data_IF_327125826376
#
_entry.id   IF_327125826376
#
_cell.length_a   1.000
_cell.length_b   1.000
_cell.length_c   1.000
_cell.angle_alpha   90.00
_cell.angle_beta   90.00
_cell.angle_gamma   90.00
#
_symmetry.space_group_name_H-M   'P 1'
#
loop_
_entity.id
_entity.type
_entity.pdbx_description
1 polymer ?
#
# COMPACT_ATOMS: atom_id res chain seq x y z
N UNK A 1 -33.07 16.29 2.57
CA UNK A 1 -31.52 15.55 1.92
C UNK A 1 -30.81 15.42 3.65
N UNK A 2 -29.74 14.50 4.17
CA UNK A 2 -29.41 14.48 5.47
C UNK A 2 -28.22 15.45 5.29
N UNK A 3 -27.61 16.28 6.30
CA UNK A 3 -26.50 17.26 5.75
C UNK A 3 -25.23 16.47 4.72
N UNK A 4 -24.73 15.64 5.29
CA UNK A 4 -23.94 14.58 4.41
C UNK A 4 -24.34 13.88 3.14
N UNK A 5 -25.23 14.22 2.35
CA UNK A 5 -25.52 13.44 0.74
C UNK A 5 -25.08 14.55 -0.16
N UNK A 6 -24.19 14.81 -0.67
CA UNK A 6 -24.00 15.46 -1.69
C UNK A 6 -24.73 15.40 -3.02
N UNK A 7 -25.08 15.97 -3.85
CA UNK A 7 -25.34 15.08 -5.26
C UNK A 7 -24.27 14.05 -5.78
N UNK A 8 -23.28 14.58 -6.17
CA UNK A 8 -22.38 13.51 -6.43
C UNK A 8 -22.40 12.12 -5.64
N UNK A 9 -22.05 12.24 -4.56
CA UNK A 9 -22.15 11.32 -3.80
C UNK A 9 -23.75 10.24 -3.68
N UNK A 10 -24.47 10.87 -4.04
CA UNK A 10 -25.81 10.24 -4.52
C UNK A 10 -25.60 9.16 -5.11
N UNK A 11 -25.05 10.05 -6.57
CA UNK A 11 -25.06 9.39 -7.58
C UNK A 11 -24.02 8.22 -7.88
N UNK A 12 -22.75 8.72 -7.02
CA UNK A 12 -21.76 7.69 -6.85
C UNK A 12 -22.13 6.37 -5.95
N UNK A 13 -23.17 6.78 -4.88
CA UNK A 13 -23.70 5.66 -3.98
C UNK A 13 -24.60 4.74 -4.75
N UNK A 14 -25.34 5.35 -5.86
CA UNK A 14 -26.20 5.00 -6.52
C UNK A 14 -26.09 3.68 -7.89
N UNK A 15 -24.67 4.05 -8.28
CA UNK A 15 -23.65 3.30 -8.79
C UNK A 15 -23.54 1.54 -8.80
N UNK A 16 -23.16 2.01 -6.93
CA UNK A 16 -22.67 1.16 -6.13
C UNK A 16 -23.68 0.26 -5.35
N UNK A 17 -24.86 0.53 -5.77
CA UNK A 17 -25.61 -0.55 -5.13
C UNK A 17 -26.40 0.26 -3.63
N UNK A 18 -25.89 1.45 -3.36
CA UNK A 18 -26.40 2.13 -2.09
C UNK A 18 -26.64 3.24 -2.05
N UNK A 19 -27.66 3.75 -0.92
CA UNK A 19 -28.46 4.95 -0.92
C UNK A 19 -28.02 5.65 0.30
N UNK A 20 -27.21 7.04 0.37
CA UNK A 20 -26.36 7.73 1.07
C UNK A 20 -27.55 8.10 2.31
N UNK A 21 -29.16 7.98 1.65
CA UNK A 21 -30.25 8.63 2.40
C UNK A 21 -30.46 7.63 4.11
N UNK A 22 -29.94 6.29 3.71
CA UNK A 22 -29.42 5.15 4.17
C UNK A 22 -28.73 4.57 5.16
N UNK A 23 -27.46 5.24 4.45
CA UNK A 23 -25.63 4.75 4.96
C UNK A 23 -25.30 5.51 6.35
N UNK A 24 -26.20 5.27 7.54
CA UNK A 24 -25.52 5.03 8.58
C UNK A 24 -25.48 6.10 9.45
N UNK A 25 -24.65 5.85 10.52
CA UNK A 25 -24.09 6.96 11.46
C UNK A 25 -22.57 7.06 11.63
N UNK A 26 -21.80 7.21 12.52
CA UNK A 26 -20.46 7.51 12.86
C UNK A 26 -20.10 5.80 12.80
N UNK A 27 -20.62 4.74 13.30
CA UNK A 27 -20.31 3.42 12.71
C UNK A 27 -21.23 2.74 12.80
N UNK A 28 -21.30 1.57 11.84
CA UNK A 28 -22.12 0.85 11.21
C UNK A 28 -21.98 -0.75 11.38
N UNK A 29 -22.36 -1.47 11.20
CA UNK A 29 -22.48 -3.11 10.72
C UNK A 29 -23.61 -3.59 10.08
N UNK A 30 -23.12 -4.01 9.34
CA UNK A 30 -23.85 -4.77 8.04
C UNK A 30 -23.49 -6.24 8.05
N UNK A 31 -24.57 -7.48 7.54
CA UNK A 31 -24.34 -8.95 7.34
C UNK A 31 -23.28 -8.90 6.05
N UNK A 32 -22.04 -9.61 6.52
CA UNK A 32 -21.67 -9.98 5.51
C UNK A 32 -21.81 -10.93 4.33
N UNK A 33 -22.70 -11.40 4.69
CA UNK A 33 -23.60 -12.26 3.59
C UNK A 33 -24.45 -11.30 2.96
N UNK A 34 -24.81 -10.42 2.95
CA UNK A 34 -26.10 -9.24 2.61
C UNK A 34 -25.36 -7.88 1.77
N UNK A 35 -23.99 -8.26 1.88
CA UNK A 35 -23.46 -7.37 1.01
C UNK A 35 -23.52 -7.41 -0.61
N UNK A 36 -23.28 -6.01 -1.48
CA UNK A 36 -23.66 -6.39 -2.74
C UNK A 36 -23.19 -7.39 -3.92
N UNK A 37 -21.80 -8.04 -3.78
CA UNK A 37 -21.41 -8.85 -4.02
C UNK A 37 -20.62 -9.69 -3.27
N UNK A 38 -20.53 -11.28 -3.84
CA UNK A 38 -19.35 -12.02 -2.86
C UNK A 38 -18.16 -11.53 -2.81
N UNK A 39 -17.49 -10.26 -3.71
CA UNK A 39 -15.94 -9.94 -3.48
C UNK A 39 -16.03 -9.22 -2.22
N UNK A 40 -16.91 -8.34 -1.91
CA UNK A 40 -16.35 -7.61 -0.65
C UNK A 40 -16.31 -8.10 0.41
N UNK A 41 -17.30 -9.62 1.36
CA UNK A 41 -16.32 -9.86 2.28
C UNK A 41 -14.97 -10.42 2.25
N UNK A 42 -14.87 -10.78 1.35
CA UNK A 42 -13.68 -11.87 0.55
C UNK A 42 -12.33 -11.09 0.76
N UNK A 43 -12.31 -9.15 0.24
CA UNK A 43 -11.26 -8.14 0.05
C UNK A 43 -11.49 -8.39 1.77
N UNK A 44 -12.32 -7.58 2.16
CA UNK A 44 -12.05 -7.06 3.32
C UNK A 44 -11.81 -8.08 4.77
N UNK A 45 -11.88 -9.18 4.27
CA UNK A 45 -11.58 -10.40 5.23
C UNK A 45 -9.77 -10.59 5.38
N UNK A 46 -9.25 -10.10 3.78
CA UNK A 46 -7.93 -10.57 4.03
C UNK A 46 -7.16 -9.20 3.89
N UNK A 47 -8.32 -8.26 3.65
CA UNK A 47 -7.10 -6.45 4.26
C UNK A 47 -7.01 -6.97 5.60
N UNK A 48 -8.09 -7.24 6.47
CA UNK A 48 -8.23 -6.74 8.19
C UNK A 48 -7.57 -7.59 8.52
N UNK A 49 -7.14 -9.08 7.91
CA UNK A 49 -6.78 -10.31 9.39
C UNK A 49 -5.46 -9.75 9.02
N UNK A 50 -4.59 -9.54 7.28
CA UNK A 50 -3.45 -8.90 7.03
C UNK A 50 -2.92 -8.03 7.91
N UNK A 51 -3.83 -6.40 7.76
CA UNK A 51 -3.51 -5.40 9.31
C UNK A 51 -3.16 -6.16 10.30
N UNK A 52 -3.99 -7.12 10.98
CA UNK A 52 -3.88 -7.32 12.19
C UNK A 52 -2.91 -8.34 12.19
N UNK A 53 -2.83 -9.22 11.40
CA UNK A 53 -1.42 -9.95 12.11
C UNK A 53 -0.32 -9.43 11.59
N UNK A 54 -0.05 -8.00 10.74
CA UNK A 54 0.91 -7.33 11.08
C UNK A 54 1.20 -6.58 12.28
N UNK A 55 -0.14 -6.04 12.86
CA UNK A 55 0.45 -5.23 13.91
C UNK A 55 1.01 -6.31 15.10
N UNK A 56 0.24 -7.47 15.44
CA UNK A 56 0.77 -9.00 16.13
C UNK A 56 2.22 -9.01 15.92
N UNK A 57 2.42 -8.80 14.71
CA UNK A 57 4.00 -9.14 14.52
C UNK A 57 5.31 -8.02 14.87
N UNK A 58 4.64 -7.47 14.66
CA UNK A 58 5.38 -5.94 15.33
C UNK A 58 5.56 -5.83 16.05
N UNK A 59 4.33 -6.03 17.34
CA UNK A 59 4.09 -5.91 19.00
C UNK A 59 5.16 -7.01 19.05
N UNK A 60 5.08 -8.26 18.53
CA UNK A 60 5.98 -9.43 19.12
C UNK A 60 7.47 -9.33 18.92
N UNK A 61 7.77 -8.50 17.46
CA UNK A 61 9.12 -8.38 17.03
C UNK A 61 9.76 -7.29 18.11
N UNK A 62 8.72 -6.12 18.33
CA UNK A 62 9.15 -5.17 19.67
C UNK A 62 9.94 -5.81 20.75
N UNK A 63 8.71 -6.63 21.37
CA UNK A 63 8.82 -7.67 22.59
C UNK A 63 9.69 -8.43 22.87
N UNK A 64 10.75 -8.95 21.63
CA UNK A 64 11.33 -10.19 21.52
C UNK A 64 12.90 -9.75 21.41
N UNK A 65 12.52 -8.71 20.12
CA UNK A 65 14.57 -8.17 19.38
C UNK A 65 14.36 -7.12 19.60
N UNK A 66 13.57 -5.81 20.85
CA UNK A 66 13.38 -4.43 20.81
C UNK A 66 13.33 -4.19 19.59
N UNK A 67 12.50 -4.16 18.68
CA UNK A 67 12.92 -3.44 17.40
C UNK A 67 11.38 -2.89 16.76
N UNK A 68 11.36 -1.49 17.39
CA UNK A 68 9.92 -1.37 17.09
C UNK A 68 9.77 -0.52 15.78
N UNK A 69 10.79 -0.77 14.71
CA UNK A 69 10.24 0.00 13.27
C UNK A 69 8.91 -0.45 12.49
N UNK A 70 8.51 -2.01 12.53
CA UNK A 70 7.71 -2.21 12.16
C UNK A 70 6.18 -1.39 12.71
N UNK A 71 6.59 -1.67 14.05
CA UNK A 71 5.18 -0.82 14.68
C UNK A 71 5.15 0.79 14.57
N UNK A 72 5.87 1.24 14.26
CA UNK A 72 6.06 2.73 14.01
C UNK A 72 5.47 2.79 12.59
N UNK A 73 6.17 1.78 11.75
CA UNK A 73 5.66 2.09 10.13
C UNK A 73 3.63 1.58 10.30
N UNK A 74 3.50 0.27 10.93
CA UNK A 74 2.05 0.40 10.85
C UNK A 74 0.95 1.42 11.39
N UNK A 75 1.34 1.90 12.65
CA UNK A 75 1.29 3.76 13.31
C UNK A 75 1.25 4.35 12.60
N UNK A 76 2.42 4.59 11.63
CA UNK A 76 2.58 5.84 10.96
C UNK A 76 1.79 5.85 9.37
N UNK A 77 1.47 4.51 8.97
CA UNK A 77 0.51 4.52 7.94
C UNK A 77 -1.06 5.11 8.14
N UNK A 78 -1.25 4.35 9.28
CA UNK A 78 -2.35 4.66 9.78
C UNK A 78 -2.40 6.33 10.37
N UNK A 79 -1.95 6.70 10.71
CA UNK A 79 -1.61 8.64 11.42
C UNK A 79 -1.46 9.12 9.82
N UNK A 80 -1.11 9.08 8.63
CA UNK A 80 -1.34 9.42 7.53
C UNK A 80 -2.86 9.26 7.03
N UNK A 81 -3.17 8.06 6.72
CA UNK A 81 -4.65 8.02 6.25
C UNK A 81 -5.14 8.74 7.18
N UNK A 82 -5.54 9.32 8.89
CA UNK A 82 -6.24 10.07 9.77
C UNK A 82 -5.90 11.19 8.99
N UNK A 83 -4.83 12.01 8.35
CA UNK A 83 -4.75 12.99 7.58
C UNK A 83 -5.16 13.43 6.58
N UNK A 84 -5.42 12.47 5.83
CA UNK A 84 -5.41 12.60 4.09
C UNK A 84 -6.81 11.98 3.86
N UNK A 85 -7.96 11.03 4.62
CA UNK A 85 -8.95 10.79 3.85
C UNK A 85 -9.79 11.01 4.38
N UNK A 86 -10.19 12.01 5.60
CA UNK A 86 -11.52 12.99 6.36
C UNK A 86 -11.61 14.41 4.99
N UNK A 87 -10.64 14.99 4.92
CA UNK A 87 -10.79 15.82 3.50
C UNK A 87 -11.24 15.33 2.87
N UNK A 88 -10.84 14.24 2.14
CA UNK A 88 -11.24 14.07 1.06
C UNK A 88 -12.61 13.39 1.05
N UNK A 89 -13.14 12.53 1.98
CA UNK A 89 -13.98 12.20 2.28
C UNK A 89 -15.57 13.21 2.58
N UNK A 90 -14.94 14.53 3.33
CA UNK A 90 -15.72 15.49 3.78
C UNK A 90 -15.49 16.92 3.08
N UNK A 91 -15.08 16.88 1.86
CA UNK A 91 -14.75 18.13 1.09
C UNK A 91 -15.56 20.03 1.62
N UNK A 92 -16.74 19.68 2.07
CA UNK A 92 -17.33 20.70 2.43
C UNK A 92 -17.09 21.01 4.18
N UNK A 93 -17.06 20.29 4.76
CA UNK A 93 -16.57 20.46 6.41
C UNK A 93 -14.93 21.21 6.61
N UNK A 94 -14.11 20.83 5.30
CA UNK A 94 -12.94 21.55 5.69
C UNK A 94 -13.08 22.79 4.60
N UNK A 95 -13.99 23.24 4.05
CA UNK A 95 -14.36 24.61 3.39
C UNK A 95 -13.71 23.96 2.23
N UNK A 96 -13.58 23.08 1.30
CA UNK A 96 -12.59 22.73 0.31
C UNK A 96 -13.67 22.51 -0.96
N UNK A 97 -15.14 22.76 -0.80
CA UNK A 97 -16.06 22.16 -1.75
C UNK A 97 -16.06 23.09 -3.51
N UNK A 98 -15.46 24.25 -3.26
CA UNK A 98 -15.22 25.27 -4.32
C UNK A 98 -14.30 24.80 -5.15
N UNK A 99 -13.75 24.01 -4.42
CA UNK A 99 -12.18 23.50 -5.25
C UNK A 99 -11.68 21.81 -5.22
N UNK A 100 -13.11 20.97 -4.52
CA UNK A 100 -12.51 19.59 -4.49
C UNK A 100 -14.31 18.89 -4.24
N UNK A 101 -14.66 18.89 -4.97
CA UNK A 101 -15.53 17.56 -5.00
C UNK A 101 -15.43 16.37 -4.46
N UNK A 102 -16.55 15.56 -4.07
CA UNK A 102 -16.35 14.24 -4.05
C UNK A 102 -15.50 13.17 -4.91
N UNK A 103 -14.48 12.96 -4.55
CA UNK A 103 -12.95 12.17 -5.57
C UNK A 103 -13.69 10.82 -6.06
N UNK A 104 -14.37 10.41 -4.64
CA UNK A 104 -14.84 8.91 -4.87
C UNK A 104 -15.91 7.86 -3.77
N UNK A 105 -16.27 7.36 -3.96
CA UNK A 105 -17.05 6.70 -3.12
C UNK A 105 -16.96 5.15 -2.97
N UNK A 106 -16.81 4.38 -2.14
CA UNK A 106 -16.77 3.11 -1.44
C UNK A 106 -18.04 2.91 -1.49
N UNK A 107 -17.93 1.58 -1.80
CA UNK A 107 -19.17 0.42 -1.10
C UNK A 107 -19.21 0.19 0.11
N UNK A 108 -20.18 -0.06 0.68
CA UNK A 108 -20.38 -0.24 1.67
C UNK A 108 -20.01 -1.67 2.54
N UNK A 109 -19.32 -1.85 3.29
CA UNK A 109 -18.54 -3.58 3.51
C UNK A 109 -19.67 -3.90 5.13
N UNK A 110 -18.82 -4.79 5.50
CA UNK A 110 -19.32 -5.47 7.71
C UNK A 110 -19.35 -4.32 8.17
N UNK A 111 -18.20 -3.58 7.64
CA UNK A 111 -17.69 -2.40 9.09
C UNK A 111 -17.57 -1.42 8.21
N UNK A 112 -18.53 0.08 8.62
CA UNK A 112 -17.98 1.15 7.68
C UNK A 112 -18.54 2.35 8.99
N UNK A 113 -17.05 2.94 8.71
CA UNK A 113 -17.40 4.79 9.55
C UNK A 113 -17.87 5.51 8.43
N UNK A 114 -17.62 6.66 9.62
CA UNK A 114 -17.97 8.10 8.99
C UNK A 114 -19.24 7.74 7.74
N UNK A 115 -20.56 7.72 8.21
CA UNK A 115 -21.82 7.77 6.76
C UNK A 115 -21.30 6.81 6.13
N UNK A 116 -21.13 5.72 6.44
CA UNK A 116 -20.48 4.80 5.01
C UNK A 116 -19.50 4.99 3.77
N UNK A 117 -18.87 6.34 4.59
CA UNK A 117 -17.88 6.59 3.80
C UNK A 117 -16.19 5.88 3.65
N UNK A 118 -16.12 5.57 4.70
CA UNK A 118 -14.63 5.29 5.31
C UNK A 118 -15.09 3.84 6.13
N UNK A 119 -15.04 2.60 4.95
CA UNK A 119 -14.86 0.92 5.40
C UNK A 119 -13.72 0.85 6.45
N UNK A 120 -13.58 0.08 7.38
CA UNK A 120 -12.60 -0.83 7.84
C UNK A 120 -11.47 -1.04 7.16
N UNK A 121 -11.79 -1.67 5.95
CA UNK A 121 -10.89 -2.26 4.91
C UNK A 121 -10.14 -1.18 4.18
N UNK A 122 -10.24 0.07 3.95
CA UNK A 122 -9.86 1.05 3.75
C UNK A 122 -8.62 1.46 4.85
N UNK A 123 -9.17 1.39 6.30
CA UNK A 123 -8.11 1.82 7.79
C UNK A 123 -7.39 1.09 7.46
N UNK A 124 -7.19 -0.77 6.84
CA UNK A 124 -6.65 -1.40 7.30
C UNK A 124 -5.68 -1.96 5.99
N UNK A 125 -5.81 -1.59 5.03
CA UNK A 125 -5.31 -1.62 3.47
C UNK A 125 -3.85 -0.71 3.83
N UNK A 126 -3.85 0.51 4.25
CA UNK A 126 -2.65 1.47 4.53
C UNK A 126 -1.43 0.79 4.90
N UNK A 127 -1.92 0.60 6.83
CA UNK A 127 -1.04 -0.08 7.35
C UNK A 127 -0.94 -1.53 7.10
N UNK A 128 -1.25 -2.41 6.46
CA UNK A 128 -1.05 -3.40 5.79
C UNK A 128 -0.55 -3.63 4.64
N UNK A 129 -0.35 -2.96 3.43
CA UNK A 129 0.38 -2.88 2.37
C UNK A 129 1.87 -2.29 2.63
N UNK A 130 1.79 -1.43 3.37
CA UNK A 130 2.94 -0.55 3.66
C UNK A 130 3.65 -1.12 4.44
N UNK A 131 3.29 -2.26 5.59
CA UNK A 131 4.06 -3.71 6.06
C UNK A 131 4.68 -4.45 5.01
N UNK A 132 3.64 -4.84 3.87
CA UNK A 132 4.12 -6.04 3.11
C UNK A 132 4.90 -5.07 2.25
N UNK A 133 5.17 -4.04 2.06
CA UNK A 133 6.18 -3.67 0.90
C UNK A 133 7.50 -3.09 1.46
N UNK A 134 7.37 -2.77 2.71
CA UNK A 134 8.55 -2.45 3.86
C UNK A 134 9.07 -3.94 3.93
N UNK A 135 8.60 -4.49 4.47
CA UNK A 135 9.15 -5.82 5.04
C UNK A 135 9.95 -6.93 3.90
N UNK A 136 9.44 -6.56 2.32
CA UNK A 136 10.22 -7.00 1.58
C UNK A 136 11.42 -6.47 0.93
N UNK A 137 11.74 -5.38 0.95
CA UNK A 137 12.96 -4.36 0.98
C UNK A 137 13.58 -4.59 1.79
N UNK A 138 13.12 -4.70 3.10
CA UNK A 138 14.06 -4.72 4.35
C UNK A 138 14.79 -6.35 4.46
N UNK A 139 13.97 -7.04 3.84
CA UNK A 139 14.34 -8.41 3.98
C UNK A 139 15.85 -8.49 2.96
N UNK A 140 15.33 -8.02 1.88
CA UNK A 140 16.47 -8.20 1.01
C UNK A 140 18.11 -7.09 1.19
N UNK A 141 18.01 -6.29 2.32
CA UNK A 141 18.58 -5.69 2.86
C UNK A 141 19.12 -4.43 2.29
N UNK A 142 17.96 -4.11 1.39
CA UNK A 142 18.61 -2.81 0.32
C UNK A 142 18.65 -1.46 1.48
N UNK A 143 18.08 -0.92 2.31
CA UNK A 143 18.22 -0.02 3.14
C UNK A 143 19.67 -0.25 4.12
N UNK A 144 20.09 -1.70 4.86
CA UNK A 144 21.47 -1.50 5.07
C UNK A 144 22.41 -1.13 4.22
N UNK A 145 22.60 -1.65 2.73
CA UNK A 145 23.18 -1.64 1.79
C UNK A 145 23.38 -0.17 0.44
N UNK A 146 22.13 0.27 0.49
CA UNK A 146 22.33 1.59 -0.59
C UNK A 146 21.68 2.91 0.42
N UNK A 147 21.05 2.42 1.85
CA UNK A 147 20.57 3.68 2.65
C UNK A 147 19.30 3.92 2.67
N UNK A 148 18.74 4.99 3.42
CA UNK A 148 17.37 5.15 3.11
C UNK A 148 16.57 5.57 1.99
N UNK A 149 17.16 6.75 1.31
CA UNK A 149 16.31 6.82 -0.03
C UNK A 149 15.86 6.27 -0.90
N UNK A 150 17.24 5.65 -1.37
CA UNK A 150 17.36 4.24 -2.37
C UNK A 150 16.29 3.35 -1.35
N UNK A 151 16.36 2.85 -0.58
CA UNK A 151 15.69 1.48 0.08
C UNK A 151 13.99 2.28 0.11
N UNK A 152 13.91 3.37 0.37
CA UNK A 152 12.49 3.78 0.53
C UNK A 152 12.05 3.87 -0.97
N UNK A 153 12.96 4.50 -1.82
CA UNK A 153 12.38 4.24 -3.33
C UNK A 153 11.82 2.62 -4.12
N UNK A 154 12.63 1.72 -3.58
CA UNK A 154 12.61 0.32 -3.86
C UNK A 154 10.94 -0.06 -2.78
N UNK A 155 10.69 0.46 -1.81
CA UNK A 155 9.36 0.23 -0.94
C UNK A 155 8.16 0.97 -2.02
N UNK A 156 8.05 2.34 -2.45
CA UNK A 156 7.64 2.37 -3.35
C UNK A 156 7.13 1.84 -4.73
N UNK A 157 7.97 1.21 -5.05
CA UNK A 157 8.33 0.41 -6.46
C UNK A 157 7.54 -0.94 -6.04
N UNK A 158 7.97 -1.75 -4.75
CA UNK A 158 7.22 -3.16 -4.61
C UNK A 158 5.61 -2.23 -3.92
N UNK A 159 5.36 -1.63 -2.89
CA UNK A 159 3.99 -1.41 -2.55
C UNK A 159 2.91 -1.20 -4.36
N UNK A 160 3.29 0.08 -4.77
CA UNK A 160 3.05 0.08 -6.47
C UNK A 160 2.43 -1.22 -6.97
N UNK A 161 3.67 -2.26 -7.44
CA UNK A 161 3.30 -3.23 -7.97
C UNK A 161 2.01 -4.00 -7.01
N UNK A 162 1.94 -4.00 -6.05
CA UNK A 162 0.94 -5.18 -4.99
C UNK A 162 -0.61 -4.06 -5.00
N UNK A 163 -0.29 -2.44 -5.03
CA UNK A 163 -1.50 -1.53 -4.86
C UNK A 163 -2.50 -1.74 -6.20
N UNK A 164 -1.26 -1.64 -7.37
CA UNK A 164 -2.51 -1.74 -8.62
C UNK A 164 -2.72 -2.99 -8.90
N UNK A 165 -2.37 -4.02 -7.87
CA UNK A 165 -3.39 -5.72 -8.55
C UNK A 165 -4.80 -5.18 -8.05
N UNK A 166 -4.84 -4.48 -6.89
CA UNK A 166 -6.09 -4.21 -6.35
C UNK A 166 -6.71 -3.14 -7.01
N UNK A 167 -6.18 -2.01 -7.24
CA UNK A 167 -6.79 -0.77 -8.03
C UNK A 167 -7.87 -0.87 -8.69
N UNK A 168 -6.62 -1.66 -9.96
CA UNK A 168 -7.19 -1.51 -11.09
C UNK A 168 -8.39 -2.61 -11.24
N UNK A 169 -8.51 -3.61 -10.36
CA UNK A 169 -9.99 -4.57 -10.41
C UNK A 169 -11.33 -3.90 -9.74
N UNK A 170 -10.69 -3.19 -8.18
CA UNK A 170 -11.99 -2.91 -7.69
C UNK A 170 -13.02 -1.89 -8.28
N UNK A 171 -12.83 -0.88 -9.23
CA UNK A 171 -14.04 -0.39 -9.61
C UNK A 171 -15.16 -1.47 -10.57
N UNK A 172 -14.65 -2.18 -11.56
CA UNK A 172 -15.23 -3.24 -11.99
C UNK A 172 -16.20 -4.33 -10.76
N UNK A 173 -15.30 -4.73 -9.43
CA UNK A 173 -15.96 -5.53 -9.05
C UNK A 173 -17.18 -4.55 -7.98
N UNK A 174 -17.23 -3.08 -8.21
CA UNK A 174 -17.83 -1.91 -7.30
C UNK A 174 -17.32 -2.25 -5.92
N UNK A 175 -15.90 -2.38 -5.72
CA UNK A 175 -15.34 -2.08 -4.39
C UNK A 175 -15.46 0.03 -3.74
N UNK A 176 -15.38 0.25 -4.94
CA UNK A 176 -15.16 1.85 -5.20
C UNK A 176 -15.76 2.02 -6.31
N UNK A 177 -15.90 3.55 -6.57
CA UNK A 177 -16.08 3.90 -7.92
C UNK A 177 -15.28 5.64 -7.37
N UNK A 178 -15.00 5.93 -8.64
CA UNK A 178 -14.17 7.17 -9.38
C UNK A 178 -15.21 8.31 -9.91
N UNK A 179 -14.95 9.66 -8.82
CA UNK A 179 -15.88 10.54 -9.87
C UNK A 179 -14.87 10.98 -11.06
N UNK A 180 -15.53 10.52 -12.60
CA UNK A 180 -14.67 10.43 -13.72
C UNK A 180 -14.45 12.20 -14.25
N UNK A 181 -15.56 13.00 -13.63
CA UNK A 181 -15.33 14.14 -14.14
C UNK A 181 -14.60 15.16 -13.34
N UNK A 182 -14.02 14.43 -12.37
CA UNK A 182 -13.61 15.87 -11.13
C UNK A 182 -12.03 15.54 -11.68
N UNK A 183 -11.52 16.91 -12.05
CA UNK A 183 -10.31 17.11 -12.15
C UNK A 183 -8.92 16.50 -11.51
N UNK A 184 -9.09 16.46 -10.74
CA UNK A 184 -8.48 15.98 -9.69
C UNK A 184 -7.92 14.52 -9.96
N UNK A 185 -8.96 14.02 -10.55
CA UNK A 185 -8.52 12.08 -10.89
C UNK A 185 -8.16 12.64 -12.25
N UNK A 186 -8.33 13.78 -13.01
CA UNK A 186 -7.75 13.67 -14.14
C UNK A 186 -6.34 13.72 -14.33
N UNK A 187 -5.08 12.93 -15.56
CA UNK A 187 -5.78 11.76 -16.20
C UNK A 187 -6.38 10.64 -15.60
N UNK A 188 -7.32 9.58 -16.42
CA UNK A 188 -7.83 8.74 -16.30
C UNK A 188 -6.49 7.68 -16.99
N UNK A 189 -6.27 6.80 -16.16
CA UNK A 189 -5.58 5.47 -16.94
C UNK A 189 -6.90 4.31 -17.02
N UNK A 190 -7.60 4.05 -18.10
CA UNK A 190 -8.96 3.41 -17.87
C UNK A 190 -9.51 3.43 -16.62
N UNK A 191 -10.02 2.48 -15.97
CA UNK A 191 -11.06 3.25 -14.64
C UNK A 191 -10.39 3.61 -13.65
N UNK A 192 -8.77 4.05 -13.94
CA UNK A 192 -8.08 4.47 -12.69
C UNK A 192 -7.67 5.49 -12.45
N UNK A 193 -7.89 6.45 -11.93
CA UNK A 193 -6.84 8.15 -11.75
C UNK A 193 -5.37 7.79 -11.88
N UNK A 194 -4.83 8.40 -13.01
CA UNK A 194 -3.11 8.47 -13.25
C UNK A 194 -2.71 8.92 -11.71
N UNK A 195 -3.16 10.11 -10.97
CA UNK A 195 -2.61 10.33 -9.46
C UNK A 195 -2.91 9.17 -8.61
N UNK A 196 -3.73 7.93 -8.75
CA UNK A 196 -4.15 6.95 -7.79
C UNK A 196 -2.83 6.47 -8.25
N UNK A 197 -2.28 5.88 -9.16
CA UNK A 197 -0.94 5.00 -9.68
C UNK A 197 0.00 5.24 -9.04
N UNK A 198 0.22 6.76 -9.10
CA UNK A 198 1.36 7.54 -8.73
C UNK A 198 1.43 7.90 -7.31
N UNK A 199 0.70 8.71 -6.97
CA UNK A 199 0.97 9.65 -5.27
C UNK A 199 0.40 8.38 -4.74
N UNK A 200 -1.00 7.90 -5.03
CA UNK A 200 -1.57 6.96 -3.76
C UNK A 200 -0.65 5.24 -3.98
N UNK A 201 0.22 4.94 -5.13
CA UNK A 201 0.71 3.55 -5.11
C UNK A 201 2.22 3.76 -4.94
N UNK A 202 2.72 4.84 -5.47
CA UNK A 202 3.96 4.40 -5.34
C UNK A 202 5.15 5.79 -4.32
N UNK A 203 4.38 7.20 -3.75
CA UNK A 203 5.12 8.11 -3.72
C UNK A 203 4.54 8.20 -2.41
N UNK A 204 3.85 8.24 -1.79
CA UNK A 204 2.92 8.03 -0.19
C UNK A 204 3.49 7.07 0.55
N UNK A 205 3.93 5.92 -0.02
CA UNK A 205 4.46 4.43 0.68
C UNK A 205 5.84 4.93 0.69
N UNK A 206 6.71 5.36 -0.74
CA UNK A 206 8.27 5.84 -0.32
C UNK A 206 8.41 6.64 0.57
N UNK A 207 7.41 7.83 0.94
CA UNK A 207 8.07 8.80 1.92
C UNK A 207 7.37 8.32 3.13
N UNK A 208 6.82 7.64 3.78
CA UNK A 208 6.19 7.34 4.71
C UNK A 208 7.56 6.33 5.31
N UNK A 209 8.21 5.18 4.24
CA UNK A 209 9.46 4.49 4.39
C UNK A 209 10.55 5.41 4.74
N UNK A 210 10.52 6.43 4.27
CA UNK A 210 11.88 7.23 4.55
C UNK A 210 12.02 7.66 5.46
N UNK A 211 10.76 8.18 6.45
CA UNK A 211 10.42 8.45 7.54
C UNK A 211 10.54 7.60 8.22
N UNK A 212 9.79 6.26 8.12
CA UNK A 212 10.16 5.48 9.50
C UNK A 212 11.75 4.46 9.33
N UNK A 213 12.63 5.01 8.22
CA UNK A 213 13.68 4.41 8.46
C UNK A 213 14.58 5.67 8.92
N UNK A 214 14.58 6.73 8.30
CA UNK A 214 15.29 7.78 9.04
C UNK A 214 15.54 8.27 10.12
N UNK A 215 14.21 7.85 10.91
CA UNK A 215 13.53 8.32 12.46
C UNK A 215 13.76 7.51 13.19
N UNK A 216 13.90 5.93 13.12
CA UNK A 216 13.45 5.08 13.84
C UNK A 216 14.73 4.08 13.02
N UNK A 217 14.84 3.18 11.81
CA UNK A 217 14.68 2.04 11.10
C UNK A 217 16.51 2.26 11.20
N UNK A 218 17.29 3.11 10.70
CA UNK A 218 18.17 3.39 10.62
C UNK A 218 19.20 3.43 11.91
N UNK A 219 18.20 3.85 13.48
CA UNK A 219 19.38 3.90 14.32
C UNK A 219 18.99 2.77 15.32
N UNK A 220 17.64 1.94 14.96
CA UNK A 220 17.79 0.44 15.39
C UNK A 220 18.68 -0.61 14.99
N UNK A 221 18.71 0.12 13.47
CA UNK A 221 19.87 -0.84 12.69
C UNK A 221 21.84 -0.45 13.06
N UNK A 222 21.85 0.73 14.19
CA UNK A 222 22.75 0.82 14.51
C UNK A 222 23.07 0.49 16.51
N UNK A 223 21.92 -0.47 16.76
CA UNK A 223 21.92 -0.90 17.89
C UNK A 223 21.44 0.57 19.04
N UNK A 224 20.78 1.57 18.81
CA UNK A 224 20.22 2.18 19.56
C UNK A 224 18.83 1.97 20.06
N UNK A 225 18.53 1.84 21.16
CA UNK A 225 17.08 1.51 22.11
C UNK A 225 16.14 3.10 22.10
N UNK A 226 15.20 3.15 22.06
CA UNK A 226 13.97 4.06 22.15
C UNK A 226 13.34 3.91 23.36
N UNK A 227 13.23 4.65 24.35
CA UNK A 227 11.69 4.90 24.83
C UNK A 227 10.14 5.41 24.47
N UNK A 228 9.52 4.91 25.20
CA UNK A 228 8.41 4.94 24.69
C UNK A 228 8.03 5.76 24.31
N UNK A 229 7.98 6.80 24.74
CA UNK A 229 7.83 8.63 24.95
C UNK A 229 8.02 8.92 22.89
N UNK A 230 9.58 8.66 23.33
CA UNK A 230 10.32 8.73 22.07
C UNK A 230 9.46 8.16 20.92
N UNK A 231 8.71 6.84 21.02
CA UNK A 231 8.39 6.11 19.86
C UNK A 231 7.00 6.78 19.27
N UNK A 232 6.04 7.47 20.29
CA UNK A 232 5.04 8.00 19.99
C UNK A 232 5.29 9.29 19.38
N UNK A 233 6.15 10.17 19.74
CA UNK A 233 5.97 11.28 18.75
C UNK A 233 6.97 10.98 17.61
N UNK A 234 7.56 10.54 17.53
CA UNK A 234 8.72 9.80 16.18
C UNK A 234 6.97 9.48 15.35
N UNK A 235 6.64 8.54 15.53
CA UNK A 235 5.07 7.80 14.99
C UNK A 235 4.27 8.94 14.57
N UNK A 236 4.15 10.33 15.29
CA UNK A 236 3.21 11.13 15.12
C UNK A 236 3.87 11.84 13.78
N UNK A 237 5.00 12.40 13.91
CA UNK A 237 5.58 13.15 13.11
C UNK A 237 6.01 12.67 11.70
N UNK A 238 6.06 10.96 11.87
CA UNK A 238 6.16 9.95 10.69
C UNK A 238 5.42 10.12 9.55
N UNK A 239 4.12 10.11 10.41
CA UNK A 239 2.75 10.20 10.11
C UNK A 239 2.47 11.43 9.08
N UNK A 240 2.67 12.54 9.74
CA UNK A 240 2.96 14.08 9.22
C UNK A 240 3.60 14.70 8.31
N UNK A 241 4.82 14.47 8.28
CA UNK A 241 5.88 14.22 7.44
C UNK A 241 5.40 13.41 5.74
N UNK A 242 5.04 11.70 5.96
CA UNK A 242 4.78 10.68 4.90
C UNK A 242 3.33 11.89 4.32
N UNK A 243 2.49 12.77 5.16
CA UNK A 243 1.48 13.59 4.49
C UNK A 243 1.91 14.69 3.70
N UNK A 244 3.00 15.07 4.27
CA UNK A 244 3.64 16.13 3.42
C UNK A 244 4.52 15.81 2.24
N UNK A 245 5.11 14.72 2.15
CA UNK A 245 5.47 14.00 1.10
C UNK A 245 4.13 13.58 -0.23
N UNK A 246 3.16 13.02 -0.28
CA UNK A 246 1.88 13.11 -0.80
C UNK A 246 2.09 14.48 -1.58
N UNK A 247 2.33 15.50 -1.15
CA UNK A 247 1.87 17.15 -1.65
C UNK A 247 2.99 17.15 -2.55
N UNK A 248 3.90 16.92 -2.29
CA UNK A 248 5.51 17.47 -2.59
C UNK A 248 6.18 16.73 -3.65
N UNK A 249 6.18 15.41 -3.39
CA UNK A 249 6.80 14.26 -4.30
C UNK A 249 6.08 14.38 -6.14
N UNK A 250 4.53 14.66 -5.97
CA UNK A 250 4.01 14.83 -7.24
C UNK A 250 3.68 16.73 -7.49
N UNK A 251 4.48 17.42 -6.96
CA UNK A 251 4.50 18.63 -7.45
C UNK A 251 5.14 18.80 -8.70
N UNK A 252 5.54 18.49 -9.52
CA UNK A 252 6.40 18.38 -11.11
C UNK A 252 5.19 18.27 -11.45
N UNK A 253 4.92 17.41 -11.40
CA UNK A 253 3.52 17.12 -12.36
C UNK A 253 2.69 17.66 -11.97
N UNK A 254 1.85 18.32 -10.78
CA UNK A 254 0.87 19.51 -10.35
C UNK A 254 1.25 20.89 -11.24
N UNK A 255 2.30 21.02 -10.95
CA UNK A 255 3.05 22.48 -11.45
C UNK A 255 3.23 22.48 -12.89
N UNK A 256 3.95 21.80 -13.38
CA UNK A 256 3.98 21.41 -15.12
C UNK A 256 2.76 21.65 -16.08
N UNK A 257 1.63 20.06 -14.97
CA UNK A 257 0.35 20.19 -15.88
C UNK A 257 -0.76 21.01 -15.03
N UNK A 258 0.00 21.76 -14.67
CA UNK A 258 -1.30 22.81 -13.94
C UNK A 258 -2.47 23.27 -15.47
N UNK A 259 -1.92 23.63 -16.65
CA UNK A 259 -2.77 23.75 -17.68
C UNK A 259 -2.99 23.11 -18.56
N UNK A 260 -2.47 21.98 -18.47
CA UNK A 260 -2.66 20.50 -19.19
C UNK A 260 -2.88 18.97 -18.69
N UNK A 261 -3.91 18.71 -18.56
CA UNK A 261 -4.04 16.94 -18.22
C UNK A 261 -3.25 16.19 -18.55
N UNK A 262 -2.68 16.24 -20.04
CA UNK A 262 -1.80 15.12 -21.09
C UNK A 262 -0.65 15.60 -20.31
N UNK A 263 0.02 16.79 -19.99
CA UNK A 263 1.12 17.40 -19.60
C UNK A 263 1.07 16.73 -17.99
N UNK A 264 0.33 16.70 -17.47
CA UNK A 264 0.11 15.73 -15.94
C UNK A 264 0.26 14.56 -16.09
N UNK A 265 -0.37 14.38 -17.02
CA UNK A 265 -0.22 12.29 -16.61
C UNK A 265 1.17 12.07 -17.46
N UNK A 266 1.43 13.08 -18.71
CA UNK A 266 3.06 12.19 -19.28
C UNK A 266 3.89 12.87 -18.15
N UNK A 267 4.43 14.09 -17.24
CA UNK A 267 4.91 13.96 -16.09
C UNK A 267 4.79 12.90 -15.12
N UNK A 268 3.59 12.71 -14.56
CA UNK A 268 3.33 11.44 -13.67
C UNK A 268 3.55 10.06 -14.07
N UNK A 269 3.47 9.84 -15.31
CA UNK A 269 3.99 8.41 -15.73
C UNK A 269 5.85 8.61 -16.12
N UNK A 270 6.46 9.77 -16.15
CA UNK A 270 7.84 10.14 -16.03
C UNK A 270 8.35 9.98 -14.41
N UNK A 271 7.64 10.13 -13.74
CA UNK A 271 8.41 10.01 -12.36
C UNK A 271 7.79 8.65 -11.55
N UNK A 272 7.00 7.99 -12.22
CA UNK A 272 6.50 6.39 -12.04
C UNK A 272 7.94 5.78 -12.41
N UNK A 273 8.28 5.82 -13.93
CA UNK A 273 8.98 5.30 -14.69
C UNK A 273 10.29 4.94 -13.47
N UNK A 274 10.80 6.18 -13.42
CA UNK A 274 12.00 6.64 -12.75
C UNK A 274 12.09 6.15 -11.52
N UNK A 275 11.31 6.08 -10.67
CA UNK A 275 10.97 5.33 -9.55
C UNK A 275 10.99 3.38 -9.91
N UNK A 276 10.19 3.22 -11.26
CA UNK A 276 10.42 1.67 -11.12
C UNK A 276 11.44 1.11 -11.86
N UNK A 277 12.47 2.21 -12.49
CA UNK A 277 13.81 1.37 -12.74
C UNK A 277 14.75 1.64 -11.93
N UNK A 278 14.95 2.92 -10.85
CA UNK A 278 15.38 2.67 -9.83
C UNK A 278 15.35 1.38 -8.93
N UNK A 279 13.91 1.01 -8.41
CA UNK A 279 13.53 -0.05 -7.25
C UNK A 279 13.56 -1.13 -8.33
N UNK A 280 13.77 -1.45 -9.56
CA UNK A 280 14.40 -2.53 -9.77
C UNK A 280 15.05 -3.13 -10.34
N UNK A 281 16.13 -2.26 -11.04
CA UNK A 281 17.79 -2.22 -10.79
C UNK A 281 18.30 -2.65 -9.17
N UNK A 282 17.91 -2.04 -8.14
CA UNK A 282 18.59 -1.83 -7.33
C UNK A 282 17.90 -3.46 -6.24
N UNK A 283 16.81 -3.69 -6.50
CA UNK A 283 16.23 -4.78 -6.20
C UNK A 283 16.60 -6.08 -7.16
N UNK A 284 17.28 -6.08 -8.42
CA UNK A 284 18.16 -7.15 -8.92
C UNK A 284 18.94 -7.25 -8.90
N UNK A 285 19.83 -5.98 -8.83
CA UNK A 285 21.15 -6.28 -8.07
C UNK A 285 21.39 -6.87 -6.90
N UNK A 286 20.38 -6.41 -5.96
CA UNK A 286 20.61 -7.23 -4.79
C UNK A 286 20.28 -8.35 -4.22
N UNK A 287 19.38 -8.61 -4.84
CA UNK A 287 19.12 -9.88 -4.97
C UNK A 287 20.28 -11.14 -5.36
N UNK A 288 20.81 -10.49 -6.79
CA UNK A 288 21.97 -11.60 -7.58
C UNK A 288 23.34 -11.68 -6.75
N UNK A 289 23.66 -9.99 -5.79
CA UNK A 289 24.50 -10.20 -4.45
C UNK A 289 24.58 -11.12 -3.74
N UNK A 290 23.37 -10.81 -2.78
CA UNK A 290 22.86 -12.06 -1.93
C UNK A 290 22.91 -13.22 -2.61
N UNK A 291 22.31 -13.69 -3.58
CA UNK A 291 22.51 -15.18 -3.79
C UNK A 291 24.03 -15.40 -4.25
N UNK A 292 25.11 -14.81 -4.20
CA UNK A 292 26.61 -15.08 -4.81
C UNK A 292 27.67 -15.19 -3.53
N UNK A 293 26.65 -15.02 -2.46
CA UNK A 293 27.11 -14.52 -1.03
C UNK A 293 28.31 -13.29 -1.26
N UNK A 294 28.10 -12.50 -1.92
CA UNK A 294 28.93 -11.50 -1.96
C UNK A 294 28.57 -10.28 -0.95
N UNK A 295 27.66 -10.46 0.41
CA UNK A 295 27.63 -9.57 0.78
C UNK A 295 26.93 -10.08 2.37
N UNK A 296 26.83 -9.02 2.99
CA UNK A 296 26.35 -9.71 4.41
C UNK A 296 24.84 -9.91 4.21
N UNK A 297 24.52 -11.04 4.96
CA UNK A 297 23.30 -12.01 4.90
C UNK A 297 22.19 -11.24 5.24
N UNK A 298 21.39 -11.66 5.00
CA UNK A 298 19.84 -10.83 5.70
C UNK A 298 19.69 -11.64 7.03
N UNK A 299 19.95 -10.01 7.55
CA UNK A 299 20.16 -9.95 9.43
C UNK A 299 18.98 -9.51 9.44
N UNK A 300 17.41 -9.68 8.62
CA UNK A 300 16.29 -9.92 8.93
C UNK A 300 15.58 -11.02 8.18
N UNK A 301 14.69 -11.34 9.14
CA UNK A 301 13.62 -12.48 8.20
C UNK A 301 12.30 -11.88 8.59
N UNK A 302 11.15 -11.86 7.71
CA UNK A 302 10.07 -11.61 8.54
C UNK A 302 8.76 -12.69 7.65
N UNK A 303 8.41 -14.16 8.33
CA UNK A 303 7.93 -15.14 7.87
C UNK A 303 6.35 -14.58 7.32
N UNK A 304 5.97 -13.88 8.07
CA UNK A 304 4.38 -12.94 8.21
C UNK A 304 4.43 -12.56 7.00
N UNK A 305 5.39 -11.32 6.34
CA UNK A 305 5.34 -11.12 5.18
C UNK A 305 5.26 -11.79 4.23
N UNK A 306 6.50 -12.77 4.17
CA UNK A 306 6.01 -13.87 3.07
C UNK A 306 5.45 -14.65 3.00
N UNK A 307 4.50 -15.11 3.84
CA UNK A 307 3.06 -15.76 3.41
C UNK A 307 2.62 -15.09 3.62
N UNK A 308 1.88 -14.00 3.89
CA UNK A 308 0.74 -13.20 3.50
C UNK A 308 0.48 -12.65 2.33
N UNK A 309 1.93 -11.96 2.11
CA UNK A 309 2.26 -11.57 0.64
C UNK A 309 1.37 -12.63 -0.28
N UNK A 310 1.91 -13.82 -0.20
CA UNK A 310 1.38 -15.07 -0.68
C UNK A 310 -0.04 -15.29 -0.89
N UNK A 311 -0.67 -14.94 0.45
CA UNK A 311 -2.14 -15.56 0.29
C UNK A 311 -2.70 -14.16 -0.41
N UNK A 312 -1.70 -13.32 -0.04
CA UNK A 312 -2.66 -11.68 -0.81
C UNK A 312 -2.82 -12.16 -2.46
N UNK A 313 -1.65 -12.42 -2.83
CA UNK A 313 -1.65 -12.39 -4.06
C UNK A 313 -2.18 -13.87 -5.06
N UNK A 314 -2.36 -14.67 -4.21
CA UNK A 314 -3.26 -15.71 -4.78
C UNK A 314 -4.61 -15.52 -4.05
N UNK A 315 -5.15 -14.43 -3.44
CA UNK A 315 -6.99 -14.34 -3.58
C UNK A 315 -6.94 -13.05 -4.64
N UNK A 316 -6.07 -12.15 -4.64
CA UNK A 316 -6.03 -11.42 -5.57
C UNK A 316 -6.27 -12.00 -7.46
N UNK A 317 -5.35 -12.98 -7.47
CA UNK A 317 -4.97 -13.54 -8.74
C UNK A 317 -7.04 -14.48 -8.85
N UNK A 318 -7.68 -14.97 -7.99
CA UNK A 318 -8.63 -15.53 -7.58
C UNK A 318 -9.86 -14.74 -8.13
N UNK A 319 -9.70 -13.43 -7.48
CA UNK A 319 -10.44 -12.37 -7.60
C UNK A 319 -10.63 -12.08 -9.22
N UNK A 320 -9.35 -11.94 -9.85
CA UNK A 320 -9.37 -11.39 -11.15
C UNK A 320 -9.79 -12.46 -12.25
N UNK A 321 -9.45 -13.49 -11.89
CA UNK A 321 -9.67 -14.83 -12.80
C UNK A 321 -11.27 -15.05 -12.54
N UNK A 322 -11.84 -14.45 -11.89
CA UNK A 322 -13.65 -14.65 -11.61
C UNK A 322 -13.97 -13.64 -12.11
N UNK A 323 -13.35 -12.31 -12.49
CA UNK A 323 -13.40 -10.68 -13.22
C UNK A 323 -13.89 -10.98 -15.10
N UNK A 324 -12.54 -11.96 -15.01
CA UNK A 324 -12.05 -12.43 -16.80
C UNK A 324 -12.73 -11.98 -17.70
N UNK A 325 -14.05 -12.78 -17.13
CA UNK A 325 -15.12 -13.24 -18.06
C UNK A 325 -15.94 -11.89 -18.49
N UNK A 326 -16.07 -11.21 -17.38
CA UNK A 326 -16.97 -9.80 -17.72
C UNK A 326 -15.73 -8.56 -18.51
N UNK A 327 -14.43 -8.90 -18.11
CA UNK A 327 -13.48 -7.88 -18.76
C UNK A 327 -13.80 -8.13 -20.01
N UNK A 328 -13.53 -9.24 -20.60
CA UNK A 328 -12.93 -9.74 -22.28
C UNK A 328 -14.78 -9.29 -22.69
N UNK A 329 -16.10 -9.73 -21.99
CA UNK A 329 -17.08 -8.86 -22.79
C UNK A 329 -17.04 -7.40 -23.16
N UNK A 330 -16.37 -6.97 -22.14
CA UNK A 330 -16.74 -4.93 -21.78
C UNK A 330 -16.60 -5.05 -23.22
N UNK A 331 -17.50 -3.68 -23.17
CA UNK A 331 -17.57 -3.24 -24.51
C UNK A 331 -17.52 -1.46 -24.46
N UNK A 332 -16.24 -0.63 -24.93
CA UNK A 332 -15.82 0.95 -24.73
C UNK A 332 -15.83 1.08 -23.14
N UNK A 333 -15.06 0.37 -22.75
CA UNK A 333 -14.05 -0.18 -21.18
C UNK A 333 -15.05 0.06 -19.93
N UNK A 334 -16.63 -1.09 -20.36
CA UNK A 334 -16.83 -1.04 -19.02
C UNK A 334 -18.03 -2.49 -19.36
N UNK A 335 -18.52 -2.97 -18.37
CA UNK A 335 -19.10 -4.30 -18.49
C UNK A 335 -20.26 -4.40 -18.88
N UNK A 336 -21.16 -5.31 -18.98
CA UNK A 336 -22.26 -5.33 -19.30
C UNK A 336 -23.37 -4.68 -17.97
N UNK A 337 -22.77 -4.38 -16.80
CA UNK A 337 -23.44 -4.16 -15.77
C UNK A 337 -23.10 -2.47 -15.88
N UNK A 338 -22.83 -1.93 -16.77
CA UNK A 338 -21.82 -0.43 -16.78
C UNK A 338 -20.41 -0.43 -15.68
N UNK A 339 -20.07 -1.68 -15.46
CA UNK A 339 -18.92 -1.11 -14.30
C UNK A 339 -17.70 -0.98 -15.08
N UNK A 340 -17.19 0.13 -14.90
CA UNK A 340 -15.94 0.35 -15.35
C UNK A 340 -14.56 -0.57 -15.66
N UNK A 341 -13.60 -0.99 -16.40
CA UNK A 341 -12.72 -1.78 -16.37
C UNK A 341 -11.54 -1.67 -16.06
N UNK A 342 -10.27 -1.89 -15.46
CA UNK A 342 -9.10 -1.03 -15.70
C UNK A 342 -8.34 -1.87 -16.41
N UNK A 343 -7.05 -1.78 -16.31
CA UNK A 343 -5.98 -1.70 -17.45
C UNK A 343 -4.84 -3.49 -16.86
N UNK A 344 -5.74 -4.68 -17.60
CA UNK A 344 -5.05 -6.05 -17.63
C UNK A 344 -3.81 -6.22 -18.18
N UNK A 345 -2.75 -5.55 -18.89
CA UNK A 345 -1.37 -5.66 -19.61
C UNK A 345 -0.62 -5.20 -18.02
N UNK A 346 -0.97 -3.87 -17.43
CA UNK A 346 -0.54 -3.15 -16.22
C UNK A 346 -0.59 -4.39 -15.22
N UNK A 347 -2.29 -4.28 -14.71
CA UNK A 347 -1.66 -5.39 -14.26
C UNK A 347 -0.88 -6.82 -13.76
N UNK A 348 -0.90 -7.43 -15.28
CA UNK A 348 -0.40 -8.61 -15.20
C UNK A 348 1.10 -8.45 -14.82
N UNK A 349 1.79 -7.02 -15.43
CA UNK A 349 2.89 -6.70 -14.96
C UNK A 349 3.14 -6.51 -13.54
N UNK A 350 1.93 -5.71 -12.84
CA UNK A 350 2.42 -5.83 -11.27
C UNK A 350 1.98 -7.31 -10.98
N UNK A 351 1.62 -8.27 -10.94
CA UNK A 351 1.67 -9.54 -10.40
C UNK A 351 3.08 -10.22 -10.66
N UNK A 352 3.38 -10.27 -11.95
CA UNK A 352 4.75 -10.24 -12.45
C UNK A 352 5.94 -10.13 -10.99
N UNK A 353 6.17 -9.01 -10.92
CA UNK A 353 6.77 -7.78 -10.17
C UNK A 353 6.87 -8.15 -8.34
N UNK A 354 5.48 -8.20 -8.35
CA UNK A 354 5.20 -8.58 -6.88
C UNK A 354 5.50 -9.77 -6.77
N UNK A 355 5.14 -11.04 -7.54
CA UNK A 355 5.62 -12.40 -7.51
C UNK A 355 7.08 -12.17 -7.25
N UNK A 356 7.77 -11.40 -8.35
CA UNK A 356 9.24 -11.68 -8.21
C UNK A 356 10.07 -11.12 -7.24
N UNK A 357 9.21 -9.94 -6.40
CA UNK A 357 9.81 -9.71 -5.47
C UNK A 357 9.30 -10.54 -3.79
N UNK A 358 8.84 -10.99 -3.79
CA UNK A 358 8.30 -12.14 -2.64
C UNK A 358 9.03 -13.48 -3.13
N UNK A 359 9.26 -13.83 -4.26
CA UNK A 359 10.00 -14.80 -4.43
C UNK A 359 11.39 -14.52 -4.48
N UNK A 360 11.96 -13.50 -4.46
CA UNK A 360 13.21 -13.10 -3.97
C UNK A 360 14.00 -13.37 -2.49
N UNK A 361 12.79 -12.91 -1.70
CA UNK A 361 12.30 -13.02 -0.26
C UNK A 361 13.18 -14.58 0.29
N UNK A 362 12.35 -15.52 -0.69
CA UNK A 362 12.50 -17.09 -0.20
C UNK A 362 14.02 -17.71 -1.02
N UNK A 363 14.61 -17.05 -1.68
CA UNK A 363 15.33 -17.67 -2.79
C UNK A 363 16.62 -17.07 -2.11
N UNK A 364 16.77 -16.19 -1.19
CA UNK A 364 18.31 -15.74 -0.78
C UNK A 364 18.39 -16.78 0.47
N UNK A 365 20.13 -16.71 0.58
CA UNK A 365 20.75 -17.88 2.00
C UNK A 365 20.26 -17.11 2.77
N UNK A 366 19.84 -17.86 3.95
CA UNK A 366 19.49 -17.54 5.68
C UNK A 366 21.00 -17.39 5.83
N UNK A 367 21.27 -16.29 6.58
CA UNK A 367 22.99 -16.29 6.80
C UNK A 367 23.42 -17.41 8.28
N UNK A 368 22.70 -18.13 7.99
CA UNK A 368 22.91 -19.73 9.36
C UNK A 368 22.96 -20.67 9.17
N UNK A 369 23.77 -20.87 8.07
CA UNK A 369 24.67 -22.72 8.25
C UNK A 369 26.25 -21.95 7.47
N UNK A 370 26.53 -21.29 8.62
CA UNK A 370 27.91 -21.76 8.37
C UNK A 370 27.99 -22.78 9.59
N UNK A 371 28.55 -24.03 9.10
CA UNK A 371 28.92 -24.58 9.54
C UNK A 371 29.74 -24.74 10.64
N UNK A 372 29.51 -25.12 11.70
CA UNK A 372 30.40 -25.14 12.72
C UNK A 372 31.47 -26.19 12.43
N UNK A 373 32.87 -25.72 12.20
CA UNK A 373 33.82 -26.39 12.49
C UNK A 373 33.87 -26.81 13.51
N UNK A 374 34.20 -27.97 13.84
CA UNK A 374 34.59 -28.68 15.06
C UNK A 374 35.90 -27.77 15.13
N UNK A 375 35.74 -27.14 17.04
CA UNK A 375 37.17 -26.34 17.11
C UNK A 375 38.06 -28.32 17.54
N UNK A 376 39.13 -28.10 16.54
CA UNK A 376 40.31 -29.49 17.09
C UNK A 376 40.37 -28.87 18.37
N UNK A 377 39.92 -29.34 19.77
CA UNK A 377 40.53 -29.35 20.59
C UNK A 377 41.82 -30.37 21.07
N UNK A 378 43.44 -29.14 21.00
CA UNK A 378 44.30 -30.08 20.55
C UNK A 378 44.71 -29.83 22.29
N UNK A 379 44.43 -31.28 22.92
CA UNK A 379 44.54 -31.45 24.68
C UNK A 379 46.30 -31.28 24.15
N UNK A 380 46.87 -30.42 24.89
CA UNK A 380 48.19 -30.60 24.84
C UNK A 380 48.38 -31.14 26.87
N UNK A 381 48.96 -32.05 27.23
CA UNK A 381 48.94 -32.88 28.14
C UNK A 381 50.49 -32.24 28.49
N UNK A 382 50.40 -32.56 30.12
CA UNK A 382 51.40 -31.41 31.03
C UNK A 382 52.80 -32.44 30.93
N UNK A 383 53.79 -31.89 30.75
CA UNK A 383 54.70 -32.10 31.61
C UNK A 383 55.75 -31.10 31.43
#
# INVERSE_FOLDING_TARGET
>A
MSEHCSPTFADLAGQLGFSCAEAGGLVEFRNPFALENWTLPVLELTIVIGAVLALWYAIVRLRRHGDPTDLVLWFGATAYLFVIEPPLYFPAAFGIEDHVDTMFAHNVFTVDFLWGRLPIYIVAIYPFMATVAFGIVRMLGVFRRYGTLVGATCVGFVHHAFYEIFDHIGPQLRWWEWSVDNPINQPMFDAVPVGSVVVFAALWPMSLAFCVQYFVGRHVDAGRDFAGVELVWRTVVIGLLASVGTFLLPLPATVLGASSTTVRGVVYALELIALSVVGAVVLVRRWRDLRRGDGDGPGYVNPFVQRYAVVYLVVMAGLWLAALPDFFAAVDGETANGDPIGNLWYTVACFVIATLAVVATFTVPRGGDATAEPVAESTAVTS
#
